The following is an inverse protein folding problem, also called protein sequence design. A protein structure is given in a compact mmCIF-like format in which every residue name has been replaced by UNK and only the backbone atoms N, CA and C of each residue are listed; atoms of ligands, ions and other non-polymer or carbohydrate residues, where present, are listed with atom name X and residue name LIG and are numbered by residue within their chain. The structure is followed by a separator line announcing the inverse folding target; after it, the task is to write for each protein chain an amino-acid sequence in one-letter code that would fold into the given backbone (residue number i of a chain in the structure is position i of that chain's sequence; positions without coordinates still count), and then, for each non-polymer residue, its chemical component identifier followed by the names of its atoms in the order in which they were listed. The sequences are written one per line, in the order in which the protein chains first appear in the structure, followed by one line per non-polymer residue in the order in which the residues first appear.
data_IF_542531520543
#
_entry.id   IF_542531520543
#
_cell.length_a   1.000
_cell.length_b   1.000
_cell.length_c   1.000
_cell.angle_alpha   90.00
_cell.angle_beta   90.00
_cell.angle_gamma   90.00
#
_symmetry.space_group_name_H-M   'P 1'
#
loop_
_entity.id
_entity.type
_entity.pdbx_description
1 polymer ?
#
# COMPACT_ATOMS: atom_id res chain seq x y z
N UNK A 1 7.91 0.95 -16.80
CA UNK A 1 6.39 1.14 -15.66
C UNK A 1 6.35 1.30 -14.73
N UNK A 2 5.34 2.07 -13.94
CA UNK A 2 4.57 2.34 -13.34
C UNK A 2 4.07 1.61 -11.89
N UNK A 3 4.39 1.32 -11.11
CA UNK A 3 4.06 0.08 -9.90
C UNK A 3 3.31 1.01 -8.64
N UNK A 4 2.63 0.28 -8.08
CA UNK A 4 2.06 0.80 -6.95
C UNK A 4 1.89 -0.61 -6.12
N UNK A 5 2.46 -0.28 -4.93
CA UNK A 5 2.50 -1.01 -3.84
C UNK A 5 1.34 -1.00 -2.63
N UNK A 6 0.58 -1.71 -2.32
CA UNK A 6 -0.86 -1.36 -1.50
C UNK A 6 -0.46 -2.41 -0.15
N UNK A 7 -0.14 -2.31 1.22
CA UNK A 7 0.50 -2.78 2.37
C UNK A 7 -0.69 -2.31 3.22
N UNK A 8 -0.75 -3.45 4.06
CA UNK A 8 -1.12 -2.83 5.44
C UNK A 8 -0.73 -2.27 6.56
N UNK A 9 0.55 -2.27 6.64
CA UNK A 9 1.33 -0.76 7.92
C UNK A 9 2.67 -0.44 7.21
N UNK A 10 3.45 0.44 7.62
CA UNK A 10 4.36 0.76 7.85
C UNK A 10 5.70 0.20 8.15
N UNK A 11 6.41 -0.20 7.04
CA UNK A 11 7.52 -1.54 7.02
C UNK A 11 7.04 -2.48 6.10
N UNK A 12 6.21 -3.14 5.68
CA UNK A 12 5.50 -4.68 4.78
C UNK A 12 6.07 -3.87 3.67
N UNK A 13 5.98 -2.96 2.83
CA UNK A 13 6.47 -2.48 1.97
C UNK A 13 8.28 -2.74 1.53
N UNK A 14 9.03 -1.97 2.90
CA UNK A 14 10.38 -2.39 2.85
C UNK A 14 10.56 -4.09 3.08
N UNK A 15 10.24 -4.11 3.90
CA UNK A 15 10.71 -5.83 4.29
C UNK A 15 9.93 -6.68 3.19
N UNK A 16 8.69 -6.27 2.90
CA UNK A 16 8.02 -7.44 1.26
C UNK A 16 9.04 -6.99 -0.20
N UNK A 17 9.11 -6.12 -0.47
CA UNK A 17 9.74 -5.62 -1.92
C UNK A 17 10.49 -3.93 -1.97
N UNK A 18 11.31 -3.89 -0.88
CA UNK A 18 12.30 -2.95 -0.85
C UNK A 18 13.47 -3.25 -1.77
N UNK A 19 13.94 -3.99 -2.04
CA UNK A 19 15.42 -4.91 -2.90
C UNK A 19 14.89 -4.33 -4.39
N UNK A 20 13.30 -4.91 -4.22
CA UNK A 20 12.86 -4.43 -5.69
C UNK A 20 12.74 -3.10 -6.00
N UNK A 21 11.92 -2.62 -4.87
CA UNK A 21 11.38 -1.31 -5.12
C UNK A 21 12.76 -0.35 -5.38
N UNK A 22 13.92 -0.56 -4.65
CA UNK A 22 15.03 -0.11 -5.43
C UNK A 22 15.68 -0.50 -6.47
N UNK A 23 15.56 -1.63 -7.04
CA UNK A 23 16.13 -1.67 -8.38
C UNK A 23 15.28 -1.17 -9.64
N UNK A 24 13.84 -1.12 -9.33
CA UNK A 24 13.03 -0.48 -10.14
C UNK A 24 13.00 0.46 -10.43
N UNK A 25 13.24 1.41 -9.57
CA UNK A 25 13.69 3.19 -9.61
C UNK A 25 14.88 3.08 -10.12
N UNK A 26 15.73 2.48 -9.98
CA UNK A 26 17.48 2.00 -10.36
C UNK A 26 17.36 2.44 -11.82
N UNK A 27 16.08 1.40 -12.31
CA UNK A 27 15.89 1.51 -13.81
C UNK A 27 15.15 2.67 -14.54
N UNK A 28 14.76 3.66 -13.70
CA UNK A 28 13.92 4.41 -14.37
C UNK A 28 12.45 4.13 -14.46
N UNK A 29 11.99 2.78 -13.38
CA UNK A 29 10.35 2.70 -13.05
C UNK A 29 9.97 3.50 -11.73
N UNK A 30 8.77 4.21 -12.26
CA UNK A 30 8.40 4.79 -11.59
C UNK A 30 7.61 4.26 -10.15
N UNK A 31 7.72 4.05 -9.05
CA UNK A 31 7.16 3.14 -8.16
C UNK A 31 6.29 4.28 -6.87
N UNK A 32 4.99 3.93 -6.47
CA UNK A 32 4.17 4.52 -5.79
C UNK A 32 4.08 3.21 -4.76
N UNK A 33 3.64 4.31 -3.18
CA UNK A 33 2.98 3.03 -1.94
C UNK A 33 1.60 3.73 -1.54
N UNK A 34 0.97 2.95 -1.25
CA UNK A 34 -0.28 3.10 -0.69
C UNK A 34 -0.67 2.37 0.77
N UNK A 35 -0.58 2.69 1.96
CA UNK A 35 -0.19 2.32 3.25
C UNK A 35 -1.69 2.45 3.92
N UNK A 36 -2.67 1.20 4.20
CA UNK A 36 -3.47 1.23 4.88
C UNK A 36 -3.54 1.69 5.64
N UNK A 37 -2.71 1.47 7.39
CA UNK A 37 -2.72 1.87 8.41
C UNK A 37 -1.76 2.79 8.72
N UNK A 38 -1.26 4.10 8.97
CA UNK A 38 -0.41 4.54 9.62
C UNK A 38 0.05 4.52 10.92
N UNK A 39 -0.85 3.52 11.75
CA UNK A 39 -0.99 3.66 13.37
C UNK A 39 0.06 2.28 13.71
N UNK A 40 0.94 2.46 14.55
CA UNK A 40 1.53 1.09 15.14
C UNK A 40 1.46 0.88 16.55
N UNK A 41 -0.17 1.51 17.21
CA UNK A 41 -0.85 0.80 18.36
C UNK A 41 -0.86 -0.34 18.90
N UNK A 42 -0.67 -1.58 18.30
CA UNK A 42 -0.75 -3.06 18.54
C UNK A 42 0.76 -3.46 18.62
N UNK A 43 1.79 -2.53 18.34
CA UNK A 43 3.25 -3.44 19.07
C UNK A 43 3.19 -2.54 20.49
N UNK A 44 4.00 -3.86 20.98
CA UNK A 44 4.47 -4.04 22.24
C UNK A 44 5.13 -2.53 23.35
N UNK A 45 6.85 -2.25 21.95
CA UNK A 45 7.43 -1.88 22.17
C UNK A 45 7.15 -0.95 20.72
N UNK A 46 6.65 0.03 20.21
CA UNK A 46 6.53 0.97 18.99
C UNK A 46 7.40 2.34 19.66
N UNK A 47 7.72 2.94 18.11
CA UNK A 47 8.11 4.07 18.07
C UNK A 47 7.13 5.04 18.02
N UNK A 48 7.18 6.56 18.74
CA UNK A 48 6.51 7.65 18.76
C UNK A 48 5.91 7.76 16.91
N UNK A 49 4.50 8.08 17.05
CA UNK A 49 4.10 8.06 15.58
C UNK A 49 4.85 8.92 15.04
N UNK A 50 5.64 10.27 15.32
CA UNK A 50 6.71 11.02 14.54
C UNK A 50 7.63 10.48 14.35
N UNK A 51 8.20 9.79 14.85
CA UNK A 51 9.94 8.64 14.61
C UNK A 51 9.26 8.08 13.48
N UNK A 52 7.88 7.24 13.80
CA UNK A 52 7.72 6.69 12.68
C UNK A 52 7.04 6.93 11.44
N UNK A 53 6.85 7.88 11.61
CA UNK A 53 6.86 9.11 10.15
C UNK A 53 8.35 9.17 9.55
N UNK A 54 8.70 9.75 10.47
CA UNK A 54 10.14 10.25 10.07
C UNK A 54 10.78 8.65 9.34
N UNK A 55 10.87 7.90 9.78
CA UNK A 55 11.53 6.41 9.36
C UNK A 55 10.67 6.06 7.95
N UNK A 56 9.32 5.90 7.98
CA UNK A 56 8.73 5.92 7.05
C UNK A 56 9.37 6.68 5.79
N UNK A 57 9.21 8.07 5.50
CA UNK A 57 9.44 9.11 5.16
C UNK A 57 11.10 9.11 4.41
N UNK A 58 11.88 8.78 5.48
CA UNK A 58 13.39 8.47 4.96
C UNK A 58 13.73 7.16 4.18
N UNK A 59 12.83 6.40 4.72
CA UNK A 59 12.97 5.00 4.02
C UNK A 59 12.67 4.92 2.28
N UNK A 60 11.22 5.62 2.11
CA UNK A 60 10.61 6.21 0.67
C UNK A 60 11.84 6.47 0.29
N UNK A 61 12.22 8.11 0.50
CA UNK A 61 13.30 8.57 -0.01
C UNK A 61 14.48 8.08 -0.31
N UNK A 62 14.95 6.99 0.29
CA UNK A 62 16.06 6.34 0.01
C UNK A 62 15.69 5.47 -1.13
N UNK A 63 14.89 4.49 -1.02
CA UNK A 63 14.14 3.96 -2.20
C UNK A 63 13.56 4.49 -3.39
N UNK A 64 13.79 5.57 -3.46
CA UNK A 64 13.03 6.29 -4.70
C UNK A 64 11.50 6.55 -5.36
N UNK A 65 10.96 6.45 -4.15
CA UNK A 65 9.48 6.00 -4.32
C UNK A 65 8.89 7.73 -4.18
N UNK A 66 7.71 7.62 -5.36
CA UNK A 66 7.35 8.96 -5.76
C UNK A 66 6.14 9.86 -5.59
N UNK A 67 5.59 8.61 -4.65
CA UNK A 67 4.46 9.16 -3.37
C UNK A 67 4.11 8.05 -3.03
N UNK A 68 3.29 8.74 -1.77
CA UNK A 68 2.56 7.41 -0.53
C UNK A 68 1.37 8.03 -0.68
N UNK A 69 0.33 7.29 -0.47
CA UNK A 69 -0.81 7.21 -0.12
C UNK A 69 -1.11 6.48 1.24
N UNK A 70 -1.94 7.30 2.37
CA UNK A 70 -1.24 7.28 3.64
C UNK A 70 -3.18 7.07 3.96
N UNK A 71 -3.44 5.97 4.55
CA UNK A 71 -5.20 5.54 4.85
C UNK A 71 -4.76 5.71 6.64
N UNK A 72 -5.64 5.77 7.40
CA UNK A 72 -6.01 5.89 8.78
C UNK A 72 -7.03 4.90 9.14
N UNK A 73 -6.53 3.31 8.28
CA UNK A 73 -7.41 2.17 9.23
C UNK A 73 -6.74 1.70 10.58
N UNK A 74 -7.91 0.81 11.19
CA UNK A 74 -6.89 0.94 12.70
C UNK A 74 -6.15 -0.26 12.20
N UNK A 75 -5.38 -0.35 13.16
CA UNK A 75 -4.02 -1.46 13.61
C UNK A 75 -5.09 -2.46 14.03
N UNK A 76 -4.41 -3.43 13.41
CA UNK A 76 -5.01 -5.12 13.38
C UNK A 76 -6.52 -5.04 13.70
N UNK A 77 -7.56 -4.36 13.37
CA UNK A 77 -8.76 -4.80 13.08
C UNK A 77 -9.42 -4.00 12.40
N UNK A 78 -8.92 -4.13 11.11
CA UNK A 78 -9.15 -3.84 9.68
C UNK A 78 -10.48 -4.42 9.63
N UNK A 79 -10.79 -5.89 9.64
CA UNK A 79 -11.76 -6.41 9.49
C UNK A 79 -13.41 -5.90 10.55
N UNK A 80 -13.10 -5.05 11.17
CA UNK A 80 -14.06 -4.45 11.87
C UNK A 80 -14.27 -3.15 10.58
N UNK A 81 -13.95 -2.26 9.93
CA UNK A 81 -14.28 -1.49 8.93
C UNK A 81 -14.80 -2.09 7.92
N UNK A 82 -16.33 -1.14 7.43
CA UNK A 82 -17.07 -1.73 6.33
C UNK A 82 -15.78 -1.95 4.53
N UNK A 83 -16.08 -3.15 4.35
CA UNK A 83 -15.04 -3.87 3.13
C UNK A 83 -15.10 -2.57 2.17
N UNK A 84 -15.58 -1.96 1.55
CA UNK A 84 -16.29 -0.68 0.89
C UNK A 84 -15.29 0.30 1.08
N UNK A 85 -14.94 0.42 2.18
CA UNK A 85 -14.17 1.52 2.56
C UNK A 85 -12.34 1.47 2.37
N UNK A 86 -12.23 -0.06 2.34
CA UNK A 86 -10.98 -0.41 1.72
C UNK A 86 -10.48 -0.26 0.88
N UNK A 87 -11.41 -0.74 -0.19
CA UNK A 87 -11.51 -0.64 -1.75
C UNK A 87 -11.18 0.52 -2.16
N UNK A 88 -12.45 1.35 -1.81
CA UNK A 88 -11.91 2.73 -1.98
C UNK A 88 -11.17 3.55 -1.87
N UNK A 89 -10.31 3.25 -1.02
CA UNK A 89 -9.36 4.01 -0.61
C UNK A 89 -7.92 3.29 -1.93
N UNK A 90 -8.17 2.24 -1.67
CA UNK A 90 -7.48 1.98 -3.13
C UNK A 90 -7.51 2.11 -4.07
N UNK A 91 -9.06 2.04 -4.59
CA UNK A 91 -8.91 2.55 -6.00
C UNK A 91 -9.17 4.08 -6.29
N UNK A 92 -8.91 5.08 -5.13
CA UNK A 92 -8.80 6.43 -5.24
C UNK A 92 -7.15 6.15 -5.29
N UNK A 93 -6.45 5.57 -4.71
CA UNK A 93 -4.73 5.53 -4.81
C UNK A 93 -4.21 5.17 -6.38
N UNK A 94 -5.32 3.97 -6.81
CA UNK A 94 -4.99 3.31 -8.54
C UNK A 94 -5.64 4.51 -9.15
N UNK A 95 -6.45 5.30 -9.09
CA UNK A 95 -7.06 6.45 -10.05
C UNK A 95 -5.57 7.41 -10.25
N UNK A 96 -5.25 7.87 -9.05
CA UNK A 96 -4.40 9.10 -9.36
C UNK A 96 -2.53 8.47 -9.99
N UNK A 97 -2.82 7.35 -9.25
CA UNK A 97 -1.27 7.15 -9.84
C UNK A 97 -1.71 6.19 -10.95
N UNK A 98 -2.55 5.66 -11.61
CA UNK A 98 -2.24 4.78 -12.74
C UNK A 98 -1.54 3.82 -13.18
N UNK A 99 -1.08 2.85 -11.86
CA UNK A 99 -0.04 1.96 -12.29
C UNK A 99 -0.15 1.01 -13.43
N UNK A 100 0.67 0.57 -13.79
CA UNK A 100 0.57 -0.28 -14.42
C UNK A 100 0.47 -2.22 -14.33
N UNK A 101 1.37 -1.87 -12.88
CA UNK A 101 1.21 -3.25 -11.65
C UNK A 101 1.15 -2.61 -10.47
N UNK A 102 -0.08 -3.40 -9.85
CA UNK A 102 -0.43 -3.51 -8.64
C UNK A 102 0.03 -4.96 -7.45
N UNK A 103 0.78 -4.27 -6.65
CA UNK A 103 1.62 -5.51 -5.95
C UNK A 103 0.84 -5.20 -4.13
N UNK A 104 0.46 -6.28 -4.01
CA UNK A 104 -0.02 -6.43 -2.65
C UNK A 104 0.19 -7.56 -1.59
N UNK A 105 -0.42 -7.81 -0.58
CA UNK A 105 0.02 -9.37 0.59
C UNK A 105 -0.80 -10.59 -0.35
N UNK A 106 -0.07 -11.45 0.41
CA UNK A 106 -0.63 -12.64 -0.29
C UNK A 106 -2.05 -12.74 0.31
N UNK A 107 -2.84 -13.12 -0.40
CA UNK A 107 -4.55 -13.85 0.48
C UNK A 107 -4.48 -14.41 1.81
N UNK A 108 -3.41 -15.46 1.23
CA UNK A 108 -3.94 -16.25 2.76
C UNK A 108 -2.68 -16.21 3.87
N UNK A 109 -2.27 -15.26 3.99
CA UNK A 109 -1.10 -14.03 5.36
C UNK A 109 -2.35 -14.79 6.59
N UNK A 110 -1.22 -15.03 7.44
CA UNK A 110 -1.51 -15.06 8.23
C UNK A 110 -2.11 -13.46 9.86
N UNK A 111 -1.68 -12.36 8.82
CA UNK A 111 -2.15 -11.26 9.02
C UNK A 111 -3.39 -11.02 9.25
N UNK A 112 -4.35 -10.99 10.20
CA UNK A 112 -5.68 -9.92 9.63
C UNK A 112 -5.50 -8.92 8.57
N UNK A 113 -4.88 -7.64 8.73
CA UNK A 113 -4.50 -6.88 8.30
C UNK A 113 -3.89 -6.91 6.89
N UNK A 114 -3.29 -7.69 6.63
CA UNK A 114 -2.69 -8.12 5.66
C UNK A 114 -3.99 -9.04 4.80
N UNK A 115 -4.73 -10.07 5.28
CA UNK A 115 -5.81 -10.54 4.57
C UNK A 115 -6.56 -9.68 3.92
N UNK A 116 -7.05 -8.43 4.95
CA UNK A 116 -8.09 -7.60 4.46
C UNK A 116 -7.58 -6.94 3.54
N UNK A 117 -6.71 -6.37 3.43
CA UNK A 117 -6.21 -5.53 2.36
C UNK A 117 -5.51 -5.95 1.19
N UNK A 118 -5.23 -7.15 1.07
CA UNK A 118 -5.65 -8.20 -0.27
C UNK A 118 -6.86 -8.26 -0.80
N UNK A 119 -7.63 -8.54 0.06
CA UNK A 119 -9.12 -8.76 -0.58
C UNK A 119 -9.83 -7.66 -1.19
N UNK A 120 -9.63 -6.41 -0.40
CA UNK A 120 -9.90 -5.13 -1.13
C UNK A 120 -8.98 -5.00 -2.23
N UNK A 121 -7.64 -4.50 -2.24
CA UNK A 121 -6.88 -4.82 -3.65
C UNK A 121 -7.55 -5.86 -4.58
N UNK A 122 -7.72 -7.15 -4.47
CA UNK A 122 -8.14 -7.36 -5.64
C UNK A 122 -9.37 -7.32 -5.88
N UNK A 123 -10.45 -7.02 -5.69
CA UNK A 123 -11.44 -5.55 -5.77
C UNK A 123 -11.27 -4.41 -6.31
N UNK A 124 -10.52 -3.94 -5.71
CA UNK A 124 -10.14 -2.36 -6.19
C UNK A 124 -9.20 -2.47 -7.66
N UNK A 125 -8.01 -3.56 -7.92
CA UNK A 125 -7.74 -3.77 -9.15
C UNK A 125 -8.94 -3.73 -10.71
N UNK A 126 -10.09 -3.81 -10.43
CA UNK A 126 -11.15 -4.10 -11.56
C UNK A 126 -11.50 -3.12 -11.61
N UNK A 127 -11.10 -1.80 -11.07
CA UNK A 127 -11.35 -0.56 -10.89
C UNK A 127 -12.05 -0.15 -12.79
N UNK A 128 -11.17 -0.68 -13.62
CA UNK A 128 -11.26 -0.01 -15.06
C UNK A 128 -12.41 -0.74 -15.58
N UNK A 129 -13.41 -1.46 -15.71
CA UNK A 129 -13.86 -2.17 -15.61
C UNK A 129 -15.43 -1.00 -15.33
N UNK A 130 -15.08 -0.05 -14.29
CA UNK A 130 -16.28 0.91 -14.24
C UNK A 130 -15.69 2.27 -14.29
N UNK A 131 -14.58 2.72 -14.38
CA UNK A 131 -14.25 3.99 -14.86
C UNK A 131 -12.97 4.11 -15.80
N UNK A 132 -14.02 3.78 -17.03
CA UNK A 132 -13.02 4.12 -18.49
C UNK A 132 -11.87 4.99 -18.58
N UNK A 133 -11.63 6.35 -17.89
CA UNK A 133 -10.07 6.61 -17.18
C UNK A 133 -9.37 6.05 -16.81
N UNK A 134 -9.87 5.24 -16.24
CA UNK A 134 -8.03 3.66 -15.01
C UNK A 134 -8.00 3.06 -16.58
N UNK A 135 -6.29 2.80 -16.76
CA UNK A 135 -6.15 1.60 -17.55
C UNK A 135 -6.55 0.46 -17.00
N UNK A 136 -6.26 -0.53 -17.77
CA UNK A 136 -6.15 -1.86 -17.08
C UNK A 136 -5.01 -2.06 -16.08
N UNK A 137 -4.73 -3.30 -15.67
CA UNK A 137 -3.79 -3.15 -14.50
C UNK A 137 -3.76 -4.37 -14.74
N UNK A 138 -2.31 -4.84 -14.46
CA UNK A 138 -1.52 -6.20 -14.55
C UNK A 138 -1.43 -6.96 -13.65
#
# INVERSE_FOLDING_TARGET
MKYLLVVAHPDDEVLGAGASMWKWCKNGDAVDVAIMCTEAKARAFRPSDAELDGDKDAAMTFLGVKKIYEGSFPNIEMNTVPHLKLVQFIEEAIRESQPDIVITHHPADTNNDHMQTSKACQEAVRLFQRSPEVKRIN
#
